data_IF_639062372061
#
_entry.id   IF_639062372061
#
_cell.length_a   1.000
_cell.length_b   1.000
_cell.length_c   1.000
_cell.angle_alpha   90.00
_cell.angle_beta   90.00
_cell.angle_gamma   90.00
#
_symmetry.space_group_name_H-M   'P 1'
#
loop_
_entity.id
_entity.type
_entity.pdbx_description
1 polymer ?
#
# COMPACT_ATOMS: atom_id res chain seq x y z
N UNK A 1 -13.32 11.75 15.41
CA UNK A 1 -11.95 11.64 15.56
C UNK A 1 -11.93 9.94 15.71
N UNK A 2 -12.75 9.38 17.01
CA UNK A 2 -13.45 7.64 17.47
C UNK A 2 -13.01 7.06 16.30
N UNK A 3 -14.15 7.67 15.15
CA UNK A 3 -14.67 6.91 13.79
C UNK A 3 -13.45 6.76 12.97
N UNK A 4 -12.80 7.57 12.91
CA UNK A 4 -11.75 7.65 11.67
C UNK A 4 -11.09 6.51 12.25
N UNK A 5 -10.23 6.73 13.87
CA UNK A 5 -9.50 5.54 14.05
C UNK A 5 -9.85 4.14 13.82
N UNK A 6 -11.24 4.19 14.05
CA UNK A 6 -11.72 2.72 14.30
C UNK A 6 -11.71 2.12 12.88
N UNK A 7 -11.96 2.98 12.22
CA UNK A 7 -11.69 2.59 10.72
C UNK A 7 -9.95 2.74 9.63
N UNK A 8 -9.66 3.19 10.00
CA UNK A 8 -8.35 2.78 10.07
C UNK A 8 -7.55 2.02 10.81
N UNK A 9 -7.76 1.69 11.75
CA UNK A 9 -7.36 0.10 12.88
C UNK A 9 -7.58 -0.95 11.97
N UNK A 10 -9.06 -1.07 11.73
CA UNK A 10 -9.48 -2.02 10.80
C UNK A 10 -9.11 -2.42 8.71
N UNK A 11 -8.66 -0.95 8.37
CA UNK A 11 -8.28 -0.74 7.34
C UNK A 11 -6.45 -1.91 7.43
N UNK A 12 -5.78 -1.23 8.72
CA UNK A 12 -4.51 -1.70 8.87
C UNK A 12 -4.09 -2.91 9.12
N UNK A 13 -5.26 -3.69 10.45
CA UNK A 13 -5.24 -5.04 10.66
C UNK A 13 -5.75 -5.78 9.01
N UNK A 14 -6.70 -5.37 8.29
CA UNK A 14 -6.59 -6.31 7.41
C UNK A 14 -5.25 -6.20 5.89
N UNK A 15 -4.93 -5.18 5.97
CA UNK A 15 -3.54 -5.04 5.27
C UNK A 15 -2.56 -5.69 5.95
N UNK A 16 -2.15 -6.10 7.11
CA UNK A 16 -1.55 -6.99 8.05
C UNK A 16 -1.75 -8.26 8.07
N UNK A 17 -2.55 -8.79 7.87
CA UNK A 17 -3.54 -9.97 7.94
C UNK A 17 -3.55 -10.67 5.93
N UNK A 18 -3.46 -9.88 5.46
CA UNK A 18 -3.24 -10.25 3.75
C UNK A 18 -1.96 -10.26 3.33
N UNK A 19 -1.15 -9.17 3.48
CA UNK A 19 0.21 -8.69 3.00
C UNK A 19 1.66 -9.24 3.63
N UNK A 20 1.14 -9.66 5.05
CA UNK A 20 2.23 -10.35 5.81
C UNK A 20 2.75 -11.18 5.75
N UNK A 21 4.04 -11.79 5.15
CA UNK A 21 4.29 -13.45 5.10
C UNK A 21 4.56 -13.87 6.17
N UNK A 22 5.06 -13.34 7.37
CA UNK A 22 6.18 -13.92 8.23
C UNK A 22 5.01 -13.35 9.62
N UNK A 23 4.37 -15.12 10.19
CA UNK A 23 3.36 -14.85 11.11
C UNK A 23 4.11 -14.13 12.64
N UNK A 24 5.62 -14.46 12.67
CA UNK A 24 6.09 -13.86 13.97
C UNK A 24 5.60 -12.35 13.81
N UNK A 25 5.99 -11.77 13.01
CA UNK A 25 6.00 -10.35 12.66
C UNK A 25 4.98 -9.56 12.24
N UNK A 26 3.72 -10.55 11.44
CA UNK A 26 2.49 -10.16 11.72
C UNK A 26 1.90 -10.56 13.30
N UNK A 27 2.48 -11.37 13.97
CA UNK A 27 1.68 -11.46 15.42
C UNK A 27 2.61 -9.89 16.33
N UNK A 28 3.83 -9.53 16.00
CA UNK A 28 4.35 -8.54 16.33
C UNK A 28 3.38 -7.16 16.31
N UNK A 29 3.41 -7.03 14.74
CA UNK A 29 2.78 -5.81 13.98
C UNK A 29 1.07 -5.76 14.45
N UNK A 30 0.73 -6.77 15.03
CA UNK A 30 -0.82 -6.97 15.29
C UNK A 30 -1.09 -6.48 16.87
N UNK A 31 -0.15 -6.83 17.41
CA UNK A 31 0.14 -6.61 19.26
C UNK A 31 0.11 -4.57 19.14
N UNK A 32 1.49 -4.46 18.14
CA UNK A 32 1.96 -2.80 18.19
C UNK A 32 0.61 -2.02 17.46
N UNK A 33 -0.35 -2.22 16.75
CA UNK A 33 -1.77 -1.70 16.32
C UNK A 33 -2.64 -1.92 17.20
N UNK A 34 -3.00 -2.47 18.11
CA UNK A 34 -3.64 -2.75 19.06
C UNK A 34 -3.41 -1.78 20.16
N UNK A 35 -2.02 -1.63 20.63
CA UNK A 35 -1.60 -1.07 21.60
C UNK A 35 -1.65 0.87 21.08
N UNK A 36 -1.01 1.35 19.71
CA UNK A 36 -1.53 2.32 19.23
C UNK A 36 -2.59 2.47 19.41
N UNK A 37 -3.49 2.03 18.79
CA UNK A 37 -5.60 2.03 18.97
C UNK A 37 -5.81 2.36 20.76
N UNK A 38 -5.29 1.65 21.42
CA UNK A 38 -5.69 1.54 22.62
C UNK A 38 -5.20 3.22 23.23
N UNK A 39 -4.06 3.61 23.00
CA UNK A 39 -3.11 4.97 22.90
C UNK A 39 -4.25 5.99 21.99
N UNK A 40 -4.00 5.64 21.02
CA UNK A 40 -5.37 6.55 20.04
C UNK A 40 -6.94 6.75 20.74
N UNK A 41 -7.06 6.31 21.50
CA UNK A 41 -8.45 5.91 22.40
C UNK A 41 -8.62 6.54 23.42
N UNK A 42 -7.67 6.14 24.41
CA UNK A 42 -7.56 6.89 25.72
C UNK A 42 -6.71 8.49 25.65
N UNK A 43 -5.89 8.49 24.77
CA UNK A 43 -5.47 10.31 24.64
C UNK A 43 -6.71 11.11 23.97
N UNK A 44 -7.02 10.76 23.37
CA UNK A 44 -8.21 11.61 21.89
C UNK A 44 -7.15 11.79 21.37
N UNK A 45 -6.30 11.22 20.43
CA UNK A 45 -5.82 11.89 19.46
C UNK A 45 -6.03 10.75 18.11
N UNK A 46 -5.48 11.59 16.94
CA UNK A 46 -5.29 10.62 15.63
C UNK A 46 -4.29 9.47 16.05
N UNK A 47 -4.88 8.33 15.20
CA UNK A 47 -4.02 6.96 15.74
C UNK A 47 -3.19 6.77 13.94
N UNK A 48 -3.51 7.96 12.80
CA UNK A 48 -2.28 7.78 12.12
C UNK A 48 -1.07 8.52 12.48
N UNK A 49 -1.04 9.40 13.39
CA UNK A 49 -0.50 10.87 13.82
C UNK A 49 0.80 9.78 15.01
N UNK A 50 0.19 8.75 15.93
CA UNK A 50 1.14 7.96 16.58
C UNK A 50 1.41 6.76 15.87
N UNK A 51 1.02 6.21 14.64
CA UNK A 51 1.65 5.48 13.73
C UNK A 51 3.11 5.62 13.23
N UNK A 52 2.94 6.90 12.65
CA UNK A 52 4.10 8.01 11.93
C UNK A 52 5.16 7.89 13.26
N UNK A 53 4.59 7.79 14.67
CA UNK A 53 6.09 8.11 15.60
C UNK A 53 6.23 6.70 16.07
N UNK A 54 5.73 5.63 15.24
CA UNK A 54 6.82 4.22 15.38
C UNK A 54 7.21 3.73 13.90
N UNK A 55 9.11 4.20 13.76
CA UNK A 55 9.47 3.88 12.74
C UNK A 55 9.44 2.30 11.74
N UNK A 56 9.26 1.90 12.47
CA UNK A 56 9.58 0.16 12.46
C UNK A 56 8.19 0.06 11.95
N UNK A 57 6.95 0.53 12.15
CA UNK A 57 5.57 -0.29 12.47
C UNK A 57 4.99 0.37 11.11
N UNK A 58 5.42 1.74 10.89
CA UNK A 58 4.73 2.87 9.49
C UNK A 58 5.88 2.14 8.78
N UNK A 59 6.94 1.90 8.38
CA UNK A 59 7.70 1.53 6.84
C UNK A 59 6.90 -0.13 6.70
N UNK A 60 6.86 -1.23 8.10
CA UNK A 60 5.94 -2.55 7.43
C UNK A 60 4.76 -2.04 6.68
N UNK A 61 4.06 -0.90 7.22
CA UNK A 61 2.80 -0.90 6.51
C UNK A 61 2.65 -0.17 5.36
N UNK A 62 4.41 1.10 5.03
CA UNK A 62 4.12 0.99 3.52
C UNK A 62 5.02 0.19 2.40
N UNK A 63 5.58 -0.95 2.95
CA UNK A 63 5.64 -2.19 2.17
C UNK A 63 5.01 -2.73 1.87
N UNK A 64 3.41 -2.96 2.92
CA UNK A 64 2.33 -3.87 2.99
C UNK A 64 1.17 -3.06 1.54
N UNK A 65 1.03 -1.77 1.79
CA UNK A 65 0.30 -0.80 1.21
C UNK A 65 0.72 -1.09 -0.18
N UNK A 66 2.54 -0.73 -0.56
CA UNK A 66 3.23 -0.86 -1.71
C UNK A 66 2.82 -2.27 -2.77
N UNK A 67 3.02 -3.27 -1.81
CA UNK A 67 2.90 -4.70 -2.62
C UNK A 67 1.11 -5.35 -3.03
N UNK A 68 0.51 -4.58 -1.60
CA UNK A 68 -0.97 -4.20 -2.44
C UNK A 68 -1.08 -3.52 -3.90
N UNK A 69 -0.84 -2.41 -3.84
CA UNK A 69 -1.26 -1.66 -5.12
C UNK A 69 0.15 -2.21 -5.88
N UNK A 70 1.12 -3.24 -6.04
CA UNK A 70 1.61 -3.56 -6.92
C UNK A 70 0.65 -4.91 -7.59
N UNK A 71 0.36 -5.41 -6.81
CA UNK A 71 -0.60 -6.70 -7.16
C UNK A 71 -1.73 -5.85 -8.16
N UNK A 72 -2.66 -4.98 -7.39
CA UNK A 72 -3.97 -4.41 -7.98
C UNK A 72 -3.10 -3.74 -9.54
N UNK A 73 -2.23 -3.35 -9.89
CA UNK A 73 -1.67 -2.76 -11.03
C UNK A 73 -1.82 -4.05 -11.67
N UNK A 74 -1.33 -5.71 -11.32
CA UNK A 74 -0.64 -6.33 -11.90
C UNK A 74 -2.11 -7.51 -12.52
N UNK A 75 -3.15 -7.34 -11.63
CA UNK A 75 -4.84 -7.84 -11.79
C UNK A 75 -4.94 -6.83 -12.83
N UNK A 76 -4.99 -5.81 -13.11
CA UNK A 76 -5.96 -4.64 -13.44
C UNK A 76 -5.25 -4.65 -14.50
N UNK A 77 -3.87 -4.28 -15.30
CA UNK A 77 -3.15 -4.63 -16.48
C UNK A 77 -3.02 -5.59 -17.10
N UNK A 78 -3.23 -6.69 -16.70
CA UNK A 78 -3.49 -8.29 -17.71
C UNK A 78 -4.88 -8.30 -17.54
N UNK A 79 -5.88 -7.73 -17.15
CA UNK A 79 -7.01 -7.38 -17.85
C UNK A 79 -7.68 -7.00 -19.62
N UNK A 80 -6.29 -5.79 -19.48
CA UNK A 80 -6.34 -5.42 -20.31
C UNK A 80 -5.21 -5.31 -21.69
N UNK A 81 -4.04 -5.20 -21.29
CA UNK A 81 -2.21 -5.08 -22.33
C UNK A 81 -2.77 -6.97 -22.67
N UNK A 82 -2.33 -7.13 -23.98
CA UNK A 82 -1.97 -8.35 -24.18
C UNK A 82 -0.25 -8.83 -23.82
N UNK A 83 0.05 -9.84 -23.68
CA UNK A 83 0.73 -10.18 -23.38
C UNK A 83 2.46 -9.62 -23.03
N UNK A 84 2.76 -9.62 -23.99
CA UNK A 84 3.97 -8.67 -25.03
C UNK A 84 4.28 -7.39 -24.04
N UNK A 85 2.99 -6.29 -24.06
CA UNK A 85 2.77 -5.14 -23.65
C UNK A 85 2.68 -5.30 -21.77
N UNK A 86 1.91 -5.89 -21.50
CA UNK A 86 1.97 -6.38 -19.76
C UNK A 86 3.14 -6.71 -19.42
N UNK A 87 4.05 -7.50 -19.76
CA UNK A 87 5.52 -7.70 -19.67
C UNK A 87 6.43 -6.28 -19.46
N UNK A 88 6.37 -5.84 -20.35
CA UNK A 88 7.29 -4.62 -20.32
C UNK A 88 6.70 -3.73 -19.46
N UNK A 89 5.98 -3.29 -19.47
CA UNK A 89 5.01 -2.33 -18.35
C UNK A 89 5.62 -2.99 -16.78
N UNK A 90 4.91 -4.01 -16.70
CA UNK A 90 4.80 -4.75 -15.04
C UNK A 90 6.24 -4.74 -14.87
N UNK A 91 7.40 -5.01 -15.63
CA UNK A 91 8.92 -4.90 -15.24
C UNK A 91 9.34 -3.49 -14.79
N UNK A 92 8.86 -2.37 -15.39
CA UNK A 92 8.97 -0.96 -15.31
C UNK A 92 8.40 -0.59 -14.06
N UNK A 93 7.39 -1.08 -13.51
CA UNK A 93 6.44 -1.52 -12.04
C UNK A 93 7.22 -1.87 -11.27
N UNK A 94 7.59 -3.34 -11.13
CA UNK A 94 8.15 -3.87 -10.47
C UNK A 94 9.50 -3.04 -10.48
N UNK A 95 10.14 -2.87 -10.68
CA UNK A 95 11.68 -1.78 -10.55
C UNK A 95 11.21 -0.64 -9.56
N UNK A 96 10.14 0.12 -9.76
CA UNK A 96 9.81 0.85 -8.94
C UNK A 96 9.14 0.53 -7.53
N UNK A 97 8.46 -0.60 -7.28
CA UNK A 97 8.78 -1.25 -6.31
C UNK A 97 9.42 -1.79 -5.33
N UNK A 98 10.39 -2.35 -6.39
CA UNK A 98 11.58 -2.61 -5.61
C UNK A 98 12.34 -1.35 -4.76
N UNK A 99 12.27 -0.08 -5.57
CA UNK A 99 12.83 0.81 -5.01
C UNK A 99 11.85 1.74 -3.89
N UNK A 100 10.86 0.99 -4.08
CA UNK A 100 9.53 2.06 -3.07
C UNK A 100 9.98 1.43 -1.98
N UNK A 101 10.49 -0.04 -1.75
CA UNK A 101 10.08 -0.79 -0.42
C UNK A 101 11.61 -0.72 0.25
N UNK A 102 12.67 -0.40 -0.28
CA UNK A 102 13.71 -0.28 -0.23
C UNK A 102 13.89 0.78 0.02
N UNK A 103 13.51 2.49 -0.26
CA UNK A 103 13.55 3.25 0.27
C UNK A 103 12.71 3.76 1.45
N UNK A 104 11.80 3.07 1.98
CA UNK A 104 10.56 3.33 2.39
C UNK A 104 9.55 4.25 1.77
N UNK A 105 9.72 4.34 0.37
CA UNK A 105 8.58 5.26 0.11
C UNK A 105 7.74 4.78 -0.34
N UNK A 106 6.17 5.34 -0.55
CA UNK A 106 4.93 5.04 -1.32
C UNK A 106 5.40 5.43 -2.62
N UNK A 107 4.91 3.60 -3.18
CA UNK A 107 5.25 3.44 -4.56
C UNK A 107 4.82 4.41 -5.60
N UNK A 108 3.11 4.88 -5.04
CA UNK A 108 2.32 5.58 -5.73
C UNK A 108 2.84 6.69 -6.11
N UNK A 109 3.46 7.26 -5.31
CA UNK A 109 4.72 8.60 -5.30
C UNK A 109 5.92 8.67 -6.43
N UNK A 110 6.58 7.29 -6.41
CA UNK A 110 7.31 7.35 -7.38
C UNK A 110 6.94 7.28 -8.74
N UNK A 111 5.59 6.37 -9.18
CA UNK A 111 4.71 6.46 -9.95
C UNK A 111 4.32 7.80 -10.89
N UNK A 112 4.07 8.35 -9.79
CA UNK A 112 3.60 10.04 -9.81
C UNK A 112 5.47 11.05 -10.30
N UNK A 113 6.06 10.44 -9.75
CA UNK A 113 7.19 11.44 -10.52
C UNK A 113 8.02 10.89 -11.69
N UNK A 114 7.58 9.43 -12.06
CA UNK A 114 7.62 9.42 -13.83
C UNK A 114 6.25 9.80 -14.76
N UNK A 115 7.04 10.84 -15.11
CA UNK A 115 5.60 11.19 -16.12
C UNK A 115 5.18 10.42 -17.00
N UNK A 116 5.73 9.79 -17.92
CA UNK A 116 5.64 8.76 -18.69
C UNK A 116 4.95 7.96 -18.32
N UNK A 117 5.31 6.92 -17.12
CA UNK A 117 4.65 5.71 -16.54
C UNK A 117 3.14 6.41 -15.95
N UNK A 118 3.03 7.57 -15.82
CA UNK A 118 2.17 7.62 -14.83
C UNK A 118 0.63 8.13 -16.12
N UNK A 119 1.26 8.75 -16.70
CA UNK A 119 0.06 9.20 -18.69
C UNK A 119 -0.02 7.74 -18.42
N UNK A 120 0.50 6.42 -18.96
CA UNK A 120 0.40 5.36 -19.42
C UNK A 120 -0.67 4.90 -18.60
N UNK A 121 -0.11 4.73 -16.82
CA UNK A 121 -0.82 3.58 -16.33
C UNK A 121 -2.70 4.53 -16.07
N UNK A 122 -2.16 5.87 -15.73
CA UNK A 122 -3.78 6.72 -16.11
C UNK A 122 -4.73 6.40 -16.94
N UNK A 123 -4.26 6.37 -18.18
CA UNK A 123 -4.97 6.48 -19.61
C UNK A 123 -5.91 4.81 -19.25
N UNK A 124 -4.65 3.81 -19.13
CA UNK A 124 -5.50 2.29 -19.44
C UNK A 124 -6.39 2.21 -18.32
N UNK A 125 -6.25 2.66 -16.67
CA UNK A 125 -6.93 2.92 -15.75
C UNK A 125 -8.54 3.68 -16.16
N UNK A 126 -8.40 4.35 -17.25
CA UNK A 126 -9.33 5.17 -17.69
C UNK A 126 -10.28 4.16 -18.52
N UNK A 127 -9.54 3.60 -19.73
CA UNK A 127 -9.94 2.81 -20.59
C UNK A 127 -10.94 1.70 -19.98
N UNK A 128 -10.25 1.07 -18.86
CA UNK A 128 -11.17 -0.28 -17.92
C UNK A 128 -12.50 0.69 -17.17
N UNK A 129 -12.60 1.88 -17.05
CA UNK A 129 -14.00 2.61 -16.11
C UNK A 129 -14.89 3.23 -17.66
N UNK A 130 -14.51 2.89 -18.60
CA UNK A 130 -15.69 3.45 -19.93
C UNK A 130 -16.00 2.16 -20.07
N UNK A 131 -15.41 0.83 -19.78
CA UNK A 131 -16.28 -0.62 -20.36
C UNK A 131 -16.47 -1.19 -19.12
N UNK A 132 -16.71 -0.67 -18.09
CA UNK A 132 -17.70 -1.43 -17.06
C UNK A 132 -18.85 -0.37 -16.76
#
# INVERSE_FOLDING_TARGET
MKIRNKKLFKKLNILIDQYCEDDDLNLELSNDLIDLNYEANICDVNLSKLIETSPTFYNEIIKFENKKLFFEFELSLSEILDKDELIILIKELSNLYIVACDSNKRLIDLIKSNEDLHFRITDLTQVRSEND
#
